data_IF_154308922959
#
_entry.id   IF_154308922959
#
_cell.length_a   1.000
_cell.length_b   1.000
_cell.length_c   1.000
_cell.angle_alpha   90.00
_cell.angle_beta   90.00
_cell.angle_gamma   90.00
#
_symmetry.space_group_name_H-M   'P 1'
#
loop_
_entity.id
_entity.type
_entity.pdbx_description
1 polymer ?
#
# COMPACT_ATOMS: atom_id res chain seq x y z
N UNK A 1 -32.59 33.21 8.83
CA UNK A 1 -32.15 32.61 10.02
C UNK A 1 -31.72 31.23 9.93
N UNK A 2 -32.04 30.18 8.78
CA UNK A 2 -31.90 28.84 8.84
C UNK A 2 -30.46 28.66 7.89
N UNK A 3 -30.20 29.43 7.04
CA UNK A 3 -29.09 29.03 6.01
C UNK A 3 -27.61 28.84 6.70
N UNK A 4 -27.42 29.56 7.97
CA UNK A 4 -25.89 29.22 8.64
C UNK A 4 -26.04 28.48 9.43
N UNK A 5 -27.06 27.80 9.55
CA UNK A 5 -26.53 26.35 10.33
C UNK A 5 -26.19 25.27 9.86
N UNK A 6 -27.35 25.45 8.23
CA UNK A 6 -26.97 23.88 7.14
C UNK A 6 -25.45 24.15 6.64
N UNK A 7 -25.08 25.44 6.68
CA UNK A 7 -23.65 24.98 6.29
C UNK A 7 -22.60 25.01 6.98
N UNK A 8 -22.45 25.04 8.16
CA UNK A 8 -21.91 24.87 9.55
C UNK A 8 -21.45 22.82 9.54
N UNK A 9 -22.85 22.67 9.85
CA UNK A 9 -23.45 21.18 9.90
C UNK A 9 -22.66 20.11 8.37
N UNK A 10 -23.29 20.83 7.57
CA UNK A 10 -22.45 20.41 5.91
C UNK A 10 -20.59 20.17 6.45
N UNK A 11 -19.96 21.31 6.49
CA UNK A 11 -18.67 21.29 6.56
C UNK A 11 -18.04 20.41 7.73
N UNK A 12 -18.51 20.33 8.90
CA UNK A 12 -18.01 19.58 10.06
C UNK A 12 -18.36 18.21 9.32
N UNK A 13 -19.56 17.70 8.56
CA UNK A 13 -19.77 16.26 8.54
C UNK A 13 -18.24 16.23 7.34
N UNK A 14 -18.37 17.08 5.95
CA UNK A 14 -16.96 16.90 5.21
C UNK A 14 -15.86 16.69 6.02
N UNK A 15 -15.39 17.34 6.58
CA UNK A 15 -14.38 17.03 7.81
C UNK A 15 -13.85 16.05 8.35
N UNK A 16 -14.93 15.56 9.30
CA UNK A 16 -14.99 14.24 9.83
C UNK A 16 -14.85 12.99 8.64
N UNK A 17 -15.12 13.43 7.70
CA UNK A 17 -15.48 12.39 6.29
C UNK A 17 -13.94 12.63 5.50
N UNK A 18 -13.52 13.49 5.17
CA UNK A 18 -11.90 14.03 4.96
C UNK A 18 -11.08 13.14 6.64
N UNK A 19 -11.15 13.39 7.71
CA UNK A 19 -10.40 12.57 8.98
C UNK A 19 -10.51 11.07 8.54
N UNK A 20 -11.53 10.56 8.12
CA UNK A 20 -11.93 9.33 8.56
C UNK A 20 -11.23 8.45 6.90
N UNK A 21 -11.19 9.65 6.10
CA UNK A 21 -10.69 8.81 4.60
C UNK A 21 -9.20 8.86 4.67
N UNK A 22 -8.33 10.24 5.15
CA UNK A 22 -7.19 10.11 5.57
C UNK A 22 -6.72 9.01 6.10
N UNK A 23 -7.32 8.88 7.49
CA UNK A 23 -7.11 7.82 8.18
C UNK A 23 -7.07 5.84 7.83
N UNK A 24 -8.10 6.00 6.68
CA UNK A 24 -8.19 4.79 5.76
C UNK A 24 -7.25 4.60 4.97
N UNK A 25 -6.98 5.51 4.05
CA UNK A 25 -6.02 5.97 3.23
C UNK A 25 -4.37 5.45 3.86
N UNK A 26 -4.08 5.53 4.64
CA UNK A 26 -2.82 5.76 5.78
C UNK A 26 -3.07 4.24 5.73
N UNK A 27 -4.26 3.54 6.71
CA UNK A 27 -4.06 2.15 6.87
C UNK A 27 -4.28 1.02 5.67
N UNK A 28 -4.35 1.54 4.43
CA UNK A 28 -4.79 0.83 2.99
C UNK A 28 -3.53 1.57 2.36
N UNK A 29 -2.38 1.61 2.63
CA UNK A 29 -1.02 1.98 1.57
C UNK A 29 -0.77 0.46 0.85
N UNK A 30 -1.05 1.28 -0.07
CA UNK A 30 -1.07 0.77 -1.68
C UNK A 30 0.36 0.09 -1.51
N UNK A 31 1.56 0.57 -1.51
CA UNK A 31 3.21 -0.22 -0.99
C UNK A 31 2.88 -1.24 -0.12
N UNK A 32 2.52 -1.41 0.73
CA UNK A 32 2.42 -2.57 1.75
C UNK A 32 1.43 -4.02 0.97
N UNK A 33 0.26 -3.50 0.32
CA UNK A 33 -0.77 -3.97 -0.69
C UNK A 33 0.33 -4.67 -1.74
N UNK A 34 1.04 -3.98 -2.91
CA UNK A 34 1.52 -4.45 -3.93
C UNK A 34 2.85 -5.21 -3.24
N UNK A 35 3.86 -4.33 -2.24
CA UNK A 35 4.66 -5.57 -1.71
C UNK A 35 4.69 -6.43 -1.41
N UNK A 36 3.48 -6.71 -0.77
CA UNK A 36 3.56 -8.03 -0.06
C UNK A 36 2.77 -9.26 -0.81
N UNK A 37 2.06 -8.95 -1.75
CA UNK A 37 1.86 -9.53 -2.99
C UNK A 37 3.07 -9.59 -3.91
N UNK A 38 3.98 -9.10 -4.33
CA UNK A 38 5.12 -9.19 -5.27
C UNK A 38 5.51 -10.76 -4.28
N UNK A 39 6.03 -10.31 -2.91
CA UNK A 39 6.23 -11.34 -2.35
C UNK A 39 6.01 -12.72 -1.98
N UNK A 40 4.50 -12.56 -1.90
CA UNK A 40 3.81 -13.90 -1.86
C UNK A 40 4.57 -14.80 -3.18
N UNK A 41 3.88 -14.05 -4.89
CA UNK A 41 3.69 -14.05 -5.81
C UNK A 41 5.53 -14.79 -6.17
N UNK A 42 6.40 -13.97 -5.94
CA UNK A 42 7.60 -14.02 -5.95
C UNK A 42 7.98 -15.53 -5.31
N UNK A 43 7.91 -16.12 -4.09
CA UNK A 43 8.45 -17.00 -3.25
C UNK A 43 7.69 -17.95 -3.93
N UNK A 44 6.51 -18.22 -4.41
CA UNK A 44 5.92 -19.25 -5.26
C UNK A 44 6.28 -19.62 -6.57
N UNK A 45 6.94 -18.62 -7.50
CA UNK A 45 7.36 -18.45 -8.51
C UNK A 45 8.93 -18.92 -8.35
N UNK A 46 9.59 -18.32 -7.40
CA UNK A 46 11.15 -19.04 -7.45
C UNK A 46 10.59 -20.26 -6.73
N UNK A 47 9.96 -21.09 -6.12
CA UNK A 47 9.77 -22.26 -5.79
C UNK A 47 9.46 -23.24 -7.02
N UNK A 48 8.17 -22.61 -7.72
CA UNK A 48 8.04 -23.05 -9.34
C UNK A 48 9.35 -23.33 -9.53
N UNK A 49 10.06 -22.39 -10.23
CA UNK A 49 11.80 -22.09 -10.86
C UNK A 49 12.43 -23.34 -10.42
N UNK A 50 12.83 -23.40 -8.72
CA UNK A 50 13.84 -24.57 -8.26
C UNK A 50 13.28 -26.08 -8.34
N UNK A 51 12.17 -26.09 -8.52
CA UNK A 51 11.36 -27.21 -8.75
C UNK A 51 11.39 -27.89 -9.88
N UNK A 52 11.84 -27.12 -10.80
CA UNK A 52 11.36 -27.07 -12.48
C UNK A 52 12.22 -28.59 -13.18
N UNK A 53 12.01 -29.42 -14.00
CA UNK A 53 12.41 -30.50 -14.16
C UNK A 53 13.14 -29.79 -15.65
N UNK A 54 14.27 -30.76 -16.07
CA UNK A 54 15.36 -30.66 -16.99
C UNK A 54 14.74 -30.43 -18.02
N UNK A 55 13.98 -31.26 -18.55
CA UNK A 55 12.74 -31.37 -19.39
C UNK A 55 12.18 -29.72 -19.88
N UNK A 56 11.83 -28.94 -19.04
CA UNK A 56 10.78 -27.81 -18.90
C UNK A 56 12.42 -26.90 -19.16
N UNK A 57 13.25 -26.78 -18.31
CA UNK A 57 14.71 -25.57 -18.67
C UNK A 57 14.97 -25.99 -19.92
N UNK A 58 15.38 -26.99 -20.52
CA UNK A 58 15.36 -27.17 -22.00
C UNK A 58 14.96 -26.06 -23.25
N UNK A 59 13.08 -26.56 -22.87
CA UNK A 59 12.31 -25.89 -23.97
C UNK A 59 12.22 -24.22 -23.76
N UNK A 60 12.90 -23.50 -22.49
CA UNK A 60 13.51 -22.57 -22.42
C UNK A 60 14.67 -22.19 -22.50
N UNK A 61 15.14 -23.16 -23.68
CA UNK A 61 16.68 -22.39 -24.26
C UNK A 61 18.16 -22.46 -23.13
N UNK A 62 17.57 -23.45 -21.64
CA UNK A 62 18.36 -23.10 -21.14
C UNK A 62 18.34 -22.28 -19.87
N UNK A 63 17.53 -21.40 -19.54
CA UNK A 63 16.85 -20.87 -18.90
C UNK A 63 15.61 -20.97 -17.75
N UNK A 64 15.75 -20.66 -16.54
CA UNK A 64 14.54 -20.97 -15.64
C UNK A 64 14.16 -19.66 -15.54
N UNK A 65 13.17 -19.65 -16.77
CA UNK A 65 11.93 -18.53 -16.97
C UNK A 65 11.22 -18.49 -15.24
N UNK A 66 11.30 -18.93 -14.93
CA UNK A 66 10.54 -19.00 -13.42
C UNK A 66 11.07 -18.79 -12.16
N UNK A 67 12.28 -19.00 -12.32
CA UNK A 67 13.45 -18.90 -11.16
C UNK A 67 13.59 -17.20 -10.73
N UNK A 68 14.20 -16.05 -12.57
CA UNK A 68 14.77 -15.42 -12.87
C UNK A 68 13.57 -14.06 -12.46
N UNK A 69 12.11 -14.55 -12.70
CA UNK A 69 10.86 -13.95 -12.91
C UNK A 69 10.59 -13.66 -11.22
N UNK A 70 10.30 -14.81 -10.35
CA UNK A 70 10.20 -15.20 -9.30
C UNK A 70 11.60 -14.50 -8.30
N UNK A 71 12.57 -14.28 -8.86
CA UNK A 71 14.03 -12.99 -8.15
C UNK A 71 13.45 -11.94 -7.82
N UNK A 72 13.04 -11.69 -9.66
CA UNK A 72 12.72 -10.13 -9.81
C UNK A 72 11.62 -9.75 -9.47
N UNK A 73 10.78 -10.69 -8.72
CA UNK A 73 9.12 -10.13 -8.20
C UNK A 73 9.35 -10.23 -6.89
N UNK A 74 10.37 -10.76 -6.20
CA UNK A 74 11.09 -10.64 -4.58
C UNK A 74 11.94 -9.59 -4.53
N UNK A 75 13.06 -9.39 -5.05
CA UNK A 75 13.42 -7.91 -5.52
C UNK A 75 12.49 -6.63 -5.11
N UNK A 76 12.00 -6.54 -6.41
CA UNK A 76 10.76 -5.48 -6.10
C UNK A 76 9.87 -5.61 -5.36
N UNK A 77 9.27 -6.93 -4.50
CA UNK A 77 8.52 -6.84 -3.24
C UNK A 77 9.67 -6.33 -2.39
N UNK A 78 10.50 -6.37 -2.11
CA UNK A 78 11.22 -6.28 -0.86
C UNK A 78 11.63 -4.80 -0.89
N UNK A 79 12.07 -4.47 -2.20
CA UNK A 79 12.09 -3.15 -2.45
C UNK A 79 10.91 -1.85 -1.74
N UNK A 80 9.53 -2.61 -2.33
CA UNK A 80 8.45 -1.56 -2.01
C UNK A 80 8.13 -2.05 -0.58
N UNK A 81 8.66 -2.76 0.27
CA UNK A 81 8.67 -3.01 1.74
C UNK A 81 9.82 -1.97 2.49
N UNK A 82 10.81 -2.54 1.93
CA UNK A 82 11.39 -0.96 2.57
C UNK A 82 11.57 -0.10 2.53
N UNK A 83 10.89 0.70 1.32
CA UNK A 83 10.58 1.89 1.17
C UNK A 83 9.44 2.51 2.03
N UNK A 84 8.44 1.17 2.45
CA UNK A 84 7.82 1.72 3.50
C UNK A 84 8.30 1.82 4.87
N UNK A 85 9.51 1.25 4.73
CA UNK A 85 10.14 1.47 6.33
C UNK A 85 10.85 2.52 6.43
N UNK A 86 11.28 2.95 4.95
CA UNK A 86 12.32 4.45 5.21
C UNK A 86 11.10 5.61 4.84
N UNK A 87 9.83 5.47 4.55
CA UNK A 87 9.29 6.32 4.24
C UNK A 87 7.91 6.15 5.16
N UNK A 88 7.85 6.03 6.31
CA UNK A 88 6.14 5.69 7.01
C UNK A 88 5.63 7.16 6.84
N UNK A 89 4.06 6.49 6.73
CA UNK A 89 2.72 7.73 6.49
C UNK A 89 2.93 8.51 8.16
N UNK A 90 3.03 9.81 7.64
CA UNK A 90 2.82 10.90 8.74
C UNK A 90 1.76 10.21 9.74
N UNK A 91 1.40 10.82 10.94
CA UNK A 91 0.36 10.57 12.06
C UNK A 91 -0.67 11.91 10.90
N UNK A 92 -2.33 11.65 11.49
CA UNK A 92 -3.30 12.46 10.97
C UNK A 92 -2.88 13.58 12.01
N UNK A 93 -3.01 15.22 11.73
CA UNK A 93 -2.62 16.19 12.43
C UNK A 93 -3.66 16.50 13.52
N UNK A 94 -3.38 16.84 14.54
CA UNK A 94 -4.65 16.78 15.62
C UNK A 94 -5.71 17.81 15.46
N UNK A 95 -6.76 16.92 15.89
CA UNK A 95 -8.24 18.22 15.62
C UNK A 95 -7.97 19.59 15.68
N UNK A 96 -7.88 20.62 14.65
CA UNK A 96 -7.65 22.08 15.02
C UNK A 96 -8.50 22.00 16.25
N UNK A 97 -7.73 22.63 17.35
CA UNK A 97 -8.43 23.46 18.31
C UNK A 97 -9.07 24.90 18.09
N UNK A 98 -9.59 25.00 16.87
CA UNK A 98 -10.45 26.44 16.32
C UNK A 98 -11.37 26.93 16.30
N UNK A 99 -11.95 26.74 17.63
CA UNK A 99 -13.27 27.38 17.72
C UNK A 99 -13.46 28.03 19.26
N UNK A 100 -12.93 27.79 19.65
CA UNK A 100 -12.10 28.83 21.53
C UNK A 100 -11.79 30.28 20.86
N UNK A 101 -12.93 30.80 20.21
CA UNK A 101 -13.24 32.65 19.90
C UNK A 101 -13.60 33.08 21.35
N UNK A 102 -12.90 34.19 21.93
CA UNK A 102 -13.16 34.51 23.14
C UNK A 102 -14.52 35.24 22.85
N UNK A 103 -15.13 35.19 23.88
CA UNK A 103 -16.63 35.98 23.89
C UNK A 103 -17.05 37.62 23.62
#
# INVERSE_FOLDING_TARGET
MSDSYSDKNVQDEVSELETKSVTAARLFDIRRIIGGLFVVYGVIVTIAGLVASDDEIDKAQGVNINLWTGLGMLVLGLFFLAWLKLRPTAPPPPPSAEGAGPE
#
